data_IF_814671327423
#
_entry.id   IF_814671327423
#
_cell.length_a   1.000
_cell.length_b   1.000
_cell.length_c   1.000
_cell.angle_alpha   90.00
_cell.angle_beta   90.00
_cell.angle_gamma   90.00
#
_symmetry.space_group_name_H-M   'P 1'
#
loop_
_entity.id
_entity.type
_entity.pdbx_description
1 polymer ?
#
# COMPACT_ATOMS: atom_id res chain seq x y z
N UNK A 1 -5.00 34.37 -10.95
CA UNK A 1 -4.36 33.39 -10.62
C UNK A 1 -5.52 31.94 -9.74
N UNK A 2 -6.61 32.75 -9.16
CA UNK A 2 -6.89 31.41 -8.68
C UNK A 2 -7.82 30.37 -9.23
N UNK A 3 -7.75 30.65 -10.77
CA UNK A 3 -8.44 29.10 -11.40
C UNK A 3 -7.98 28.20 -11.66
N UNK A 4 -6.32 28.14 -11.33
CA UNK A 4 -5.47 27.37 -11.58
C UNK A 4 -5.20 26.50 -10.43
N UNK A 5 -5.93 27.11 -8.95
CA UNK A 5 -6.22 25.78 -7.85
C UNK A 5 -6.91 25.37 -7.95
N UNK A 6 -8.10 25.72 -8.75
CA UNK A 6 -9.82 25.82 -8.32
C UNK A 6 -9.34 24.20 -9.65
N UNK A 7 -8.87 24.41 -10.46
CA UNK A 7 -8.64 23.42 -11.36
C UNK A 7 -7.78 22.26 -11.03
N UNK A 8 -7.01 22.48 -10.32
CA UNK A 8 -6.34 21.32 -9.71
C UNK A 8 -7.04 20.36 -8.29
N UNK A 9 -7.83 20.87 -8.08
CA UNK A 9 -8.66 20.75 -6.88
C UNK A 9 -9.81 19.83 -7.70
N UNK A 10 -10.42 20.41 -8.99
CA UNK A 10 -11.49 19.24 -8.97
C UNK A 10 -10.91 18.25 -9.90
N UNK A 11 -9.78 17.83 -10.88
CA UNK A 11 -9.03 17.26 -10.84
C UNK A 11 -8.73 15.95 -9.96
N UNK A 12 -8.14 17.13 -8.60
CA UNK A 12 -8.09 15.97 -7.71
C UNK A 12 -9.54 15.07 -7.02
N UNK A 13 -10.58 15.64 -7.16
CA UNK A 13 -11.68 15.28 -6.48
C UNK A 13 -12.12 13.92 -8.03
N UNK A 14 -12.04 14.49 -8.96
CA UNK A 14 -12.53 13.75 -10.31
C UNK A 14 -11.27 12.37 -10.35
N UNK A 15 -10.02 12.06 -10.21
CA UNK A 15 -9.50 11.30 -10.17
C UNK A 15 -9.42 10.43 -8.91
N UNK A 16 -9.93 10.95 -7.87
CA UNK A 16 -10.39 10.20 -6.84
C UNK A 16 -11.54 9.50 -6.46
N UNK A 17 -12.81 9.96 -7.28
CA UNK A 17 -14.09 9.53 -7.92
C UNK A 17 -13.94 8.07 -8.72
N UNK A 18 -13.20 8.09 -9.89
CA UNK A 18 -12.92 7.40 -10.52
C UNK A 18 -12.06 5.97 -10.34
N UNK A 19 -10.95 6.57 -9.18
CA UNK A 19 -9.96 5.50 -8.97
C UNK A 19 -11.00 4.57 -7.94
N UNK A 20 -12.20 5.42 -7.13
CA UNK A 20 -13.04 4.39 -6.25
C UNK A 20 -14.12 3.32 -7.26
N UNK A 21 -14.62 4.02 -8.23
CA UNK A 21 -15.44 3.29 -9.31
C UNK A 21 -14.64 2.12 -9.84
N UNK A 22 -13.31 2.64 -10.28
CA UNK A 22 -12.19 1.38 -10.85
C UNK A 22 -11.80 0.31 -10.03
N UNK A 23 -11.50 0.48 -8.33
CA UNK A 23 -11.56 -0.87 -7.56
C UNK A 23 -12.97 -1.11 -7.41
N UNK A 24 -13.89 -0.78 -6.75
CA UNK A 24 -15.64 -1.50 -6.80
C UNK A 24 -15.61 -2.33 -8.27
N UNK A 25 -15.27 -1.69 -9.66
CA UNK A 25 -14.75 -3.00 -10.60
C UNK A 25 -14.07 -3.81 -10.57
N UNK A 26 -12.97 -3.72 -10.38
CA UNK A 26 -12.17 -4.69 -10.28
C UNK A 26 -12.71 -5.38 -8.94
N UNK A 27 -13.00 -5.43 -7.50
CA UNK A 27 -13.75 -6.69 -6.94
C UNK A 27 -14.49 -6.85 -7.32
N UNK A 28 -15.57 -6.08 -8.33
CA UNK A 28 -16.74 -7.16 -9.07
C UNK A 28 -16.26 -8.50 -9.96
N UNK A 29 -15.81 -7.67 -10.61
CA UNK A 29 -14.95 -8.95 -11.52
C UNK A 29 -14.11 -9.92 -11.55
N UNK A 30 -13.05 -9.86 -9.96
CA UNK A 30 -12.24 -10.63 -9.23
C UNK A 30 -12.92 -11.12 -8.32
N UNK A 31 -14.08 -11.23 -7.48
CA UNK A 31 -14.62 -12.02 -6.63
C UNK A 31 -15.06 -13.26 -7.03
N UNK A 32 -14.81 -14.19 -5.87
CA UNK A 32 -15.64 -15.53 -6.11
C UNK A 32 -17.09 -15.49 -6.55
N UNK A 33 -17.52 -16.43 -7.39
CA UNK A 33 -18.76 -16.53 -7.17
C UNK A 33 -19.62 -16.56 -6.02
N UNK A 34 -19.32 -17.29 -5.54
CA UNK A 34 -19.90 -17.95 -4.09
C UNK A 34 -19.93 -16.93 -3.30
N UNK A 35 -19.16 -15.92 -3.45
CA UNK A 35 -19.02 -14.93 -2.46
C UNK A 35 -19.72 -13.91 -2.64
N UNK A 36 -20.29 -13.50 -3.69
CA UNK A 36 -20.56 -12.56 -4.48
C UNK A 36 -21.45 -11.93 -3.59
N UNK A 37 -22.55 -11.95 -2.82
CA UNK A 37 -23.53 -11.09 -1.92
C UNK A 37 -23.53 -11.42 -0.36
N UNK A 38 -22.05 -11.93 0.13
CA UNK A 38 -21.75 -11.93 1.30
C UNK A 38 -20.35 -11.06 2.02
N UNK A 39 -20.55 -11.00 3.30
CA UNK A 39 -19.35 -10.33 3.48
C UNK A 39 -19.39 -8.72 3.43
N UNK A 40 -20.26 -7.87 3.07
CA UNK A 40 -20.12 -6.72 2.83
C UNK A 40 -18.96 -5.58 3.35
N UNK A 41 -18.69 -5.70 4.35
CA UNK A 41 -17.87 -5.05 5.24
C UNK A 41 -16.42 -5.63 4.65
N UNK A 42 -16.12 -6.54 4.58
CA UNK A 42 -14.48 -6.96 4.30
C UNK A 42 -14.05 -6.42 2.93
N UNK A 43 -15.12 -6.55 2.34
CA UNK A 43 -15.47 -5.60 0.65
C UNK A 43 -15.17 -4.09 0.70
N UNK A 44 -15.44 -3.50 1.79
CA UNK A 44 -15.23 -2.28 1.48
C UNK A 44 -14.23 -2.32 2.35
N UNK A 45 -13.38 -2.41 3.29
CA UNK A 45 -12.47 -2.14 3.49
C UNK A 45 -11.71 -2.82 2.38
N UNK A 46 -11.65 -3.80 1.50
CA UNK A 46 -10.74 -4.05 0.26
C UNK A 46 -11.02 -2.65 -0.13
N UNK A 47 -11.86 -2.40 -0.87
CA UNK A 47 -12.43 -1.43 -2.21
C UNK A 47 -11.45 0.27 -1.39
N UNK A 48 -11.98 0.52 -0.15
CA UNK A 48 -11.26 1.72 0.53
C UNK A 48 -9.47 1.23 0.49
N UNK A 49 -9.03 0.40 0.90
CA UNK A 49 -7.89 -0.18 1.03
C UNK A 49 -6.73 0.23 -0.49
N UNK A 50 -7.45 -0.67 -1.40
CA UNK A 50 -6.87 0.09 -2.36
C UNK A 50 -7.27 1.51 -3.09
N UNK A 51 -8.04 1.74 -2.77
CA UNK A 51 -8.26 3.50 -3.10
C UNK A 51 -7.30 4.26 -2.80
N UNK A 52 -6.83 4.32 -1.25
CA UNK A 52 -6.28 5.31 -0.98
C UNK A 52 -4.50 4.79 -1.09
N UNK A 53 -4.54 3.11 -1.04
CA UNK A 53 -3.31 2.99 -1.71
C UNK A 53 -2.85 3.57 -3.25
N UNK A 54 -3.99 3.73 -4.35
CA UNK A 54 -3.78 4.41 -5.77
C UNK A 54 -3.37 5.73 -5.01
N UNK A 55 -4.57 6.24 -3.92
CA UNK A 55 -4.04 7.90 -4.42
C UNK A 55 -2.90 8.26 -3.90
N UNK A 56 -2.08 7.39 -2.85
CA UNK A 56 -0.92 7.67 -2.35
C UNK A 56 -0.11 7.87 -3.60
N UNK A 57 0.05 7.06 -4.29
CA UNK A 57 0.57 7.00 -5.69
C UNK A 57 0.44 8.21 -6.44
N UNK A 58 -0.72 8.85 -6.78
CA UNK A 58 -1.44 9.70 -7.43
C UNK A 58 -0.88 11.38 -6.84
N UNK A 59 -0.93 11.13 -5.85
CA UNK A 59 -0.44 12.06 -4.64
C UNK A 59 1.14 13.03 -5.00
N UNK A 60 1.98 11.93 -5.62
CA UNK A 60 3.22 12.06 -6.18
C UNK A 60 3.05 13.12 -7.52
N UNK A 61 2.57 13.45 -8.41
CA UNK A 61 2.45 13.55 -9.93
C UNK A 61 1.32 15.22 -9.29
N UNK A 62 0.72 15.03 -8.10
CA UNK A 62 -0.33 15.94 -7.74
C UNK A 62 1.08 17.05 -7.17
N UNK A 63 1.71 16.13 -6.00
CA UNK A 63 2.75 17.53 -5.59
C UNK A 63 3.78 18.19 -6.59
N UNK A 64 4.32 17.20 -7.54
CA UNK A 64 4.98 18.30 -8.54
C UNK A 64 3.90 19.51 -9.43
N UNK A 65 2.89 19.31 -9.76
CA UNK A 65 1.67 19.66 -10.73
C UNK A 65 1.98 21.52 -9.06
N UNK A 66 0.96 20.75 -7.94
CA UNK A 66 1.03 21.87 -6.99
C UNK A 66 2.41 22.90 -7.08
N UNK A 67 3.55 22.38 -7.04
CA UNK A 67 4.92 23.04 -7.44
C UNK A 67 5.31 23.64 -7.90
N UNK A 68 4.24 23.53 -9.15
CA UNK A 68 4.61 24.10 -10.44
C UNK A 68 3.72 25.21 -10.66
N UNK A 69 2.47 25.24 -9.93
CA UNK A 69 1.73 25.94 -10.09
C UNK A 69 2.06 27.70 -9.03
N UNK A 70 3.13 27.13 -8.06
CA UNK A 70 3.82 28.16 -7.70
C UNK A 70 4.98 29.29 -8.16
N UNK A 71 5.91 28.20 -9.11
CA UNK A 71 6.92 28.98 -9.64
C UNK A 71 7.01 30.13 -10.57
N UNK A 72 6.05 30.83 -10.33
CA UNK A 72 6.12 32.61 -11.51
C UNK A 72 5.02 33.23 -10.24
N UNK A 73 4.79 33.24 -9.03
CA UNK A 73 3.93 33.63 -8.30
C UNK A 73 5.08 34.54 -7.45
N UNK A 74 5.25 36.00 -8.09
CA UNK A 74 5.94 37.38 -7.41
C UNK A 74 6.39 37.50 -6.03
N UNK A 75 5.25 36.76 -5.42
CA UNK A 75 5.01 37.53 -3.85
C UNK A 75 5.24 36.63 -2.89
N UNK A 76 5.26 36.47 -1.48
CA UNK A 76 5.80 35.23 -1.07
C UNK A 76 4.60 34.39 -0.12
N UNK A 77 3.48 35.12 -0.61
CA UNK A 77 2.36 34.08 0.12
C UNK A 77 1.50 33.97 -1.04
N UNK A 78 1.18 34.14 -2.10
CA UNK A 78 0.86 33.17 -3.30
C UNK A 78 0.91 32.16 -2.72
N UNK A 79 1.58 31.23 -2.69
CA UNK A 79 1.71 30.01 -2.52
C UNK A 79 0.75 29.47 -1.52
N UNK A 80 0.46 30.07 -0.44
CA UNK A 80 -0.51 30.25 0.58
C UNK A 80 -1.99 30.03 0.11
N UNK A 81 -2.26 30.31 -1.32
CA UNK A 81 -3.74 29.85 -1.71
C UNK A 81 -3.58 28.30 -2.36
N UNK A 82 -2.53 27.96 -2.19
CA UNK A 82 -2.37 26.12 -3.18
C UNK A 82 -2.39 24.91 -2.04
N UNK A 83 -2.73 24.09 -2.47
CA UNK A 83 -3.25 22.90 -1.96
C UNK A 83 -1.92 22.42 -0.46
N UNK A 84 -2.42 22.20 0.46
CA UNK A 84 -1.78 21.89 1.87
C UNK A 84 -0.73 20.44 1.51
N UNK A 85 -0.04 20.78 0.52
CA UNK A 85 0.55 18.86 0.35
C UNK A 85 1.11 18.46 1.59
N UNK A 86 1.81 19.22 2.75
CA UNK A 86 2.55 18.59 3.72
C UNK A 86 1.31 17.74 4.76
N UNK A 87 0.22 18.65 4.68
CA UNK A 87 -1.26 18.31 5.71
C UNK A 87 -1.81 17.35 5.00
N UNK A 88 -2.10 17.13 3.60
CA UNK A 88 -2.74 15.87 2.60
C UNK A 88 -1.54 14.53 2.95
N UNK A 89 -0.12 14.92 2.64
CA UNK A 89 0.96 13.68 2.79
C UNK A 89 0.88 12.98 3.97
N UNK A 90 0.58 13.48 5.30
CA UNK A 90 0.28 13.46 6.51
C UNK A 90 -0.63 12.52 6.65
N UNK A 91 -1.43 13.35 6.06
CA UNK A 91 -3.28 12.63 6.16
C UNK A 91 -3.50 11.23 5.78
N UNK A 92 -2.86 10.80 4.90
CA UNK A 92 -2.73 9.90 4.06
C UNK A 92 -2.11 8.73 4.18
N UNK A 93 -1.05 9.26 4.86
CA UNK A 93 0.48 8.15 5.53
C UNK A 93 -0.64 7.54 6.96
N UNK A 94 -1.05 8.53 7.76
CA UNK A 94 -2.29 8.35 8.93
C UNK A 94 -2.74 7.69 8.79
N UNK A 95 -3.52 7.42 7.71
CA UNK A 95 -5.01 7.11 7.01
C UNK A 95 -4.51 5.35 6.47
N UNK A 96 -3.23 5.55 6.14
CA UNK A 96 -2.32 4.33 5.61
C UNK A 96 -1.97 3.23 6.84
N UNK A 97 -1.44 3.73 7.80
CA UNK A 97 -1.16 2.98 8.62
C UNK A 97 -2.10 2.96 9.71
N UNK A 98 -3.40 3.54 9.86
CA UNK A 98 -4.19 2.74 10.49
C UNK A 98 -5.31 1.65 10.04
N UNK A 99 -4.99 2.05 8.81
CA UNK A 99 -5.99 1.13 7.71
C UNK A 99 -5.36 -0.43 8.03
N UNK A 100 -3.24 -0.71 7.78
CA UNK A 100 -2.77 -1.62 8.00
C UNK A 100 -2.86 -2.05 9.25
N UNK A 101 -2.33 -1.19 10.32
CA UNK A 101 -2.71 -2.02 11.81
C UNK A 101 -4.07 -1.76 12.43
N UNK A 102 -4.90 -1.57 12.11
CA UNK A 102 -6.17 -1.70 13.02
C UNK A 102 -7.34 -2.35 12.19
N UNK A 103 -7.53 -1.37 10.71
CA UNK A 103 -8.74 -2.20 10.12
C UNK A 103 -8.77 -2.93 9.11
N UNK A 104 -7.58 -3.50 8.37
CA UNK A 104 -7.39 -4.70 7.75
C UNK A 104 -7.35 -6.12 8.62
N UNK A 105 -6.63 -5.71 9.74
CA UNK A 105 -6.23 -6.95 10.68
C UNK A 105 -7.97 -7.37 11.52
N UNK A 106 -8.46 -6.33 11.28
CA UNK A 106 -10.13 -6.02 12.12
C UNK A 106 -10.59 -6.79 11.26
N UNK A 107 -10.97 -6.96 9.66
CA UNK A 107 -11.70 -7.10 8.73
C UNK A 107 -11.54 -8.76 8.71
N UNK A 108 -9.63 -8.90 8.38
CA UNK A 108 -9.90 -10.38 8.60
C UNK A 108 -10.15 -11.18 10.10
N UNK A 109 -9.63 -10.60 10.35
CA UNK A 109 -10.36 -11.37 11.97
C UNK A 109 -11.67 -12.10 12.22
N UNK A 110 -12.43 -10.33 11.95
CA UNK A 110 -13.67 -10.42 11.19
C UNK A 110 -14.30 -11.24 10.92
N UNK A 111 -13.66 -11.35 9.56
CA UNK A 111 -14.36 -12.41 8.29
C UNK A 111 -13.96 -13.88 8.87
N UNK A 112 -12.71 -13.96 9.12
CA UNK A 112 -12.27 -15.71 9.68
C UNK A 112 -12.93 -15.85 11.24
N UNK A 113 -13.79 -15.36 11.78
CA UNK A 113 -14.40 -15.85 12.94
C UNK A 113 -15.79 -16.32 12.40
N UNK A 114 -15.90 -17.46 13.19
CA UNK A 114 -16.88 -18.19 12.75
C UNK A 114 -18.15 -17.89 12.84
N UNK A 115 -18.76 -18.62 11.61
CA UNK A 115 -20.20 -18.45 11.29
C UNK A 115 -21.39 -18.58 12.41
N UNK A 116 -20.97 -19.16 13.14
CA UNK A 116 -21.85 -20.17 13.93
C UNK A 116 -21.76 -19.01 14.87
N UNK A 117 -21.11 -17.91 15.23
CA UNK A 117 -21.24 -16.96 16.13
C UNK A 117 -22.36 -15.82 16.35
N UNK A 118 -22.93 -15.51 17.34
CA UNK A 118 -23.23 -14.27 16.74
C UNK A 118 -22.42 -13.07 16.40
N UNK A 119 -23.28 -11.86 15.63
CA UNK A 119 -22.07 -10.58 15.24
C UNK A 119 -21.67 -10.01 16.38
N UNK A 120 -22.02 -10.29 17.81
CA UNK A 120 -21.41 -9.29 18.40
C UNK A 120 -20.38 -10.42 19.53
N UNK A 121 -20.39 -11.69 19.63
CA UNK A 121 -19.42 -12.29 19.84
C UNK A 121 -18.59 -12.50 18.79
N UNK A 122 -18.59 -12.05 17.46
CA UNK A 122 -17.52 -12.33 16.63
C UNK A 122 -16.50 -11.16 16.68
N UNK A 123 -17.50 -9.63 16.79
CA UNK A 123 -16.56 -8.57 16.55
C UNK A 123 -15.90 -8.18 18.07
N UNK A 124 -16.41 -8.79 19.02
CA UNK A 124 -16.03 -9.12 20.48
C UNK A 124 -14.43 -9.45 20.25
N UNK A 125 -14.53 -10.65 20.27
CA UNK A 125 -13.48 -11.82 19.40
C UNK A 125 -12.18 -10.69 18.50
N UNK A 126 -12.83 -10.44 17.43
CA UNK A 126 -12.24 -9.86 16.30
C UNK A 126 -11.29 -8.39 17.03
N UNK A 127 -11.94 -7.95 17.39
CA UNK A 127 -11.79 -6.94 18.48
C UNK A 127 -10.44 -7.19 19.40
N UNK A 128 -10.40 -8.15 20.40
CA UNK A 128 -9.28 -8.87 21.37
C UNK A 128 -8.84 -9.17 20.27
N UNK A 129 -8.32 -9.74 19.20
CA UNK A 129 -7.42 -9.75 18.68
C UNK A 129 -6.14 -8.57 18.08
N UNK A 130 -7.02 -7.61 17.54
CA UNK A 130 -6.63 -6.53 17.18
C UNK A 130 -5.91 -5.90 18.13
N UNK A 131 -6.35 -5.87 19.54
CA UNK A 131 -5.76 -5.17 20.79
C UNK A 131 -5.03 -5.99 21.24
N UNK A 132 -4.38 -7.19 21.34
CA UNK A 132 -3.47 -7.90 21.33
C UNK A 132 -2.52 -7.55 20.17
N UNK A 133 -2.86 -7.29 19.19
CA UNK A 133 -1.96 -7.40 18.02
C UNK A 133 -1.41 -5.92 17.69
N UNK A 134 -2.71 -4.79 17.81
CA UNK A 134 -1.51 -3.86 18.33
C UNK A 134 -0.71 -3.18 19.39
N UNK A 135 -1.07 -4.21 20.25
CA UNK A 135 -0.05 -4.02 21.60
C UNK A 135 1.57 -4.67 21.29
N UNK A 136 1.40 -5.79 20.29
CA UNK A 136 2.94 -6.17 19.84
C UNK A 136 3.49 -5.46 18.81
N UNK A 137 2.70 -4.89 18.16
CA UNK A 137 3.45 -3.84 17.32
C UNK A 137 3.60 -2.55 17.71
N UNK A 138 2.63 -2.14 19.09
CA UNK A 138 3.27 -0.86 19.48
C UNK A 138 4.86 -1.18 20.21
N UNK A 139 4.77 -2.22 21.16
CA UNK A 139 5.79 -2.25 22.11
C UNK A 139 6.72 -2.67 21.03
N UNK A 140 6.96 -3.31 19.83
CA UNK A 140 7.95 -3.17 18.73
C UNK A 140 8.34 -1.69 18.47
N UNK A 141 7.45 -1.53 17.82
CA UNK A 141 7.40 0.03 17.48
C UNK A 141 8.24 1.02 18.07
N UNK A 142 7.69 1.25 19.89
CA UNK A 142 8.32 1.95 20.67
C UNK A 142 9.56 1.49 20.76
N UNK A 143 10.02 0.40 21.37
CA UNK A 143 11.21 -0.22 21.61
C UNK A 143 12.04 0.61 20.37
N UNK A 144 11.73 0.21 18.95
CA UNK A 144 12.62 1.02 18.26
C UNK A 144 12.81 2.02 17.79
N UNK A 145 11.82 2.52 18.18
CA UNK A 145 11.47 4.86 18.10
C UNK A 145 13.03 4.79 19.10
N UNK A 146 12.66 4.01 20.69
CA UNK A 146 13.84 5.06 21.62
C UNK A 146 15.30 4.20 21.44
N UNK A 147 15.34 3.04 20.46
CA UNK A 147 16.91 3.21 19.86
C UNK A 147 17.34 3.88 18.62
N UNK A 148 16.85 4.16 17.98
CA UNK A 148 16.64 4.13 16.56
C UNK A 148 15.80 6.12 15.89
N UNK A 149 15.35 6.28 16.64
CA UNK A 149 14.19 7.64 16.91
C UNK A 149 15.14 8.59 16.75
N UNK A 150 16.10 8.85 16.51
CA UNK A 150 17.36 10.55 16.49
C UNK A 150 17.16 10.21 14.21
N UNK A 151 17.52 11.09 14.20
CA UNK A 151 17.69 11.74 13.17
C UNK A 151 18.54 13.15 13.27
N UNK A 152 20.12 12.51 12.30
CA UNK A 152 21.24 13.51 12.01
C UNK A 152 20.98 14.55 10.88
N UNK A 153 21.29 15.48 10.96
CA UNK A 153 20.90 16.30 10.21
C UNK A 153 22.76 17.19 9.93
N UNK A 154 23.19 17.07 8.55
CA UNK A 154 24.31 17.98 8.50
C UNK A 154 24.09 19.07 8.21
N UNK A 155 24.02 20.44 8.89
CA UNK A 155 24.17 21.54 9.19
C UNK A 155 25.30 22.27 9.07
N UNK A 156 25.09 23.09 8.20
CA UNK A 156 26.99 24.37 8.19
C UNK A 156 26.49 25.32 8.28
N UNK A 157 27.35 25.83 9.81
CA UNK A 157 27.12 27.28 10.16
C UNK A 157 27.33 28.27 9.82
N UNK A 158 26.74 29.15 9.24
CA UNK A 158 26.74 29.58 8.01
C UNK A 158 27.45 31.40 9.37
N UNK A 159 28.68 31.75 9.45
CA UNK A 159 29.19 33.18 10.29
C UNK A 159 29.25 33.95 8.93
N UNK A 160 29.42 35.44 9.48
CA UNK A 160 29.41 36.83 8.48
C UNK A 160 29.81 37.20 9.86
N UNK A 161 31.13 38.08 9.19
CA UNK A 161 31.28 39.20 9.93
C UNK A 161 30.43 40.66 10.04
N UNK A 162 29.93 41.67 11.14
CA UNK A 162 29.33 42.35 11.05
C UNK A 162 29.99 43.35 9.90
N UNK A 163 29.02 44.83 9.25
CA UNK A 163 29.22 45.64 8.75
C UNK A 163 28.25 47.09 8.85
N UNK A 164 29.25 47.85 9.44
CA UNK A 164 28.78 49.69 9.63
C UNK A 164 27.45 49.71 8.62
N UNK A 165 26.44 50.03 8.74
CA UNK A 165 24.51 49.84 7.91
C UNK A 165 25.30 51.24 6.99
N UNK A 166 25.58 50.61 5.38
CA UNK A 166 26.17 51.84 4.22
C UNK A 166 25.09 52.62 4.28
N UNK A 167 25.15 53.91 3.99
CA UNK A 167 24.22 55.34 3.42
C UNK A 167 23.60 54.96 2.33
N UNK A 168 24.65 54.13 1.40
CA UNK A 168 24.28 53.86 0.04
C UNK A 168 24.22 52.65 -0.45
N UNK A 169 22.91 52.56 -1.31
CA UNK A 169 22.32 50.71 -1.80
C UNK A 169 22.84 50.35 -3.08
N UNK A 170 23.97 50.19 -3.29
CA UNK A 170 23.47 49.46 -4.76
C UNK A 170 24.14 47.79 -4.73
N UNK A 171 22.66 47.59 -4.32
CA UNK A 171 22.77 46.09 -5.31
C UNK A 171 21.76 46.08 -6.36
N UNK A 172 22.51 45.13 -6.61
CA UNK A 172 22.58 44.69 -8.66
C UNK A 172 22.30 43.24 -8.47
N UNK A 173 21.37 42.40 -9.09
CA UNK A 173 21.19 41.09 -9.72
C UNK A 173 22.74 40.56 -9.47
N UNK A 174 23.90 40.74 -9.45
CA UNK A 174 25.03 40.42 -9.70
C UNK A 174 25.89 40.80 -8.53
N UNK A 175 25.26 41.98 -7.76
CA UNK A 175 26.05 42.13 -5.92
C UNK A 175 25.62 41.99 -5.28
N UNK A 176 24.76 40.82 -4.86
CA UNK A 176 23.71 40.06 -3.58
C UNK A 176 24.61 40.50 -2.43
N UNK A 177 25.93 40.80 -1.92
CA UNK A 177 26.48 41.15 -0.68
C UNK A 177 27.11 42.86 -0.44
N UNK A 178 27.60 42.72 0.85
CA UNK A 178 27.75 44.22 1.11
C UNK A 178 29.74 43.72 0.79
N UNK A 179 29.62 45.01 0.23
CA UNK A 179 31.09 44.81 -0.54
C UNK A 179 30.82 44.49 -2.10
N UNK A 180 32.33 44.81 -2.57
CA UNK A 180 32.60 44.64 -4.14
C UNK A 180 32.37 43.19 -4.24
N UNK A 181 32.11 41.89 -3.44
CA UNK A 181 32.23 40.39 -3.62
C UNK A 181 30.95 39.65 -4.59
N UNK A 182 31.79 39.09 -5.74
CA UNK A 182 30.09 38.19 -5.90
C UNK A 182 29.84 36.92 -5.34
N UNK A 183 30.26 36.93 -4.03
CA UNK A 183 29.60 36.01 -3.01
C UNK A 183 29.74 36.29 -1.68
N UNK A 184 28.56 36.30 -0.82
CA UNK A 184 28.75 36.68 0.48
C UNK A 184 29.34 35.60 1.29
N UNK A 185 30.22 36.24 2.25
CA UNK A 185 30.83 35.45 3.59
C UNK A 185 30.19 34.72 4.27
N UNK A 186 28.92 34.63 4.14
CA UNK A 186 28.38 33.41 4.90
C UNK A 186 28.06 32.29 3.90
N UNK A 187 28.32 32.39 2.64
CA UNK A 187 28.48 31.03 2.28
C UNK A 187 29.49 30.57 1.66
N UNK A 188 30.80 31.63 2.17
CA UNK A 188 32.16 31.34 1.91
C UNK A 188 32.88 29.78 3.31
N UNK A 189 32.27 29.87 4.04
CA UNK A 189 32.34 28.56 5.44
C UNK A 189 33.15 27.80 4.91
N UNK A 190 34.12 27.13 5.74
CA UNK A 190 34.90 26.36 5.34
C UNK A 190 33.98 24.81 5.38
N UNK A 191 34.33 23.57 4.56
CA UNK A 191 34.09 22.41 5.10
C UNK A 191 34.16 22.00 6.53
N UNK A 192 35.21 22.49 6.74
CA UNK A 192 35.24 22.26 8.82
C UNK A 192 33.94 22.83 8.68
N UNK A 193 33.12 23.59 8.96
CA UNK A 193 32.47 24.38 9.52
C UNK A 193 30.98 23.77 9.34
N UNK A 194 31.27 22.24 9.01
CA UNK A 194 29.62 21.47 8.64
C UNK A 194 29.68 20.41 10.28
N UNK A 195 28.41 20.92 10.82
CA UNK A 195 28.52 20.11 12.21
C UNK A 195 27.35 19.29 12.17
N UNK A 196 27.21 18.31 12.57
CA UNK A 196 26.14 17.15 13.23
C UNK A 196 25.18 17.96 13.95
N UNK A 197 23.95 17.98 13.40
CA UNK A 197 22.71 17.99 14.25
C UNK A 197 21.93 17.21 15.13
N UNK A 198 21.50 16.51 15.83
CA UNK A 198 20.89 15.64 16.27
C UNK A 198 19.46 15.79 16.77
N UNK A 199 18.32 15.28 15.71
CA UNK A 199 17.09 16.02 16.53
C UNK A 199 16.21 14.60 16.24
N UNK A 200 15.35 14.53 17.80
CA UNK A 200 14.18 13.79 17.84
C UNK A 200 13.24 13.97 16.93
N UNK A 201 12.96 12.92 16.21
CA UNK A 201 11.86 13.01 15.24
C UNK A 201 10.17 12.64 16.03
N UNK A 202 9.29 13.32 15.61
CA UNK A 202 7.78 13.08 16.18
C UNK A 202 7.61 11.26 16.10
N UNK A 203 6.48 10.62 17.31
CA UNK A 203 6.32 9.69 16.71
C UNK A 203 5.33 9.06 15.64
N UNK A 204 4.73 9.76 15.64
CA UNK A 204 3.68 9.33 14.22
C UNK A 204 4.38 9.56 12.59
N UNK A 205 5.62 10.46 12.60
CA UNK A 205 6.89 10.30 11.43
C UNK A 205 7.66 9.25 11.32
N UNK A 206 8.44 8.81 12.51
CA UNK A 206 8.41 7.78 12.67
C UNK A 206 8.07 6.43 12.35
N UNK A 207 6.85 6.13 12.29
CA UNK A 207 6.06 4.92 12.16
C UNK A 207 5.93 4.84 10.85
N UNK A 208 5.40 6.16 10.15
CA UNK A 208 5.13 6.76 9.26
C UNK A 208 6.15 6.37 7.99
N UNK A 209 7.94 6.47 8.67
CA UNK A 209 9.05 6.72 7.84
C UNK A 209 9.96 4.82 7.77
N UNK A 210 9.35 4.41 9.21
CA UNK A 210 9.46 2.77 9.07
C UNK A 210 8.47 2.23 8.02
N UNK A 211 7.72 2.72 8.19
CA UNK A 211 6.06 1.50 7.26
C UNK A 211 6.52 1.79 5.59
N UNK A 212 6.79 2.97 5.30
CA UNK A 212 7.10 3.25 4.09
C UNK A 212 8.43 2.37 3.73
N UNK A 213 9.54 2.30 4.46
CA UNK A 213 10.77 1.73 4.38
C UNK A 213 10.54 0.26 4.23
N UNK A 214 9.94 -0.64 4.78
CA UNK A 214 9.44 -1.74 5.07
C UNK A 214 8.39 -1.85 3.81
N UNK A 215 7.42 -1.06 3.56
CA UNK A 215 6.70 -0.87 2.46
C UNK A 215 7.41 -0.91 0.98
N UNK A 216 8.29 -0.37 0.96
CA UNK A 216 9.01 0.09 -0.20
C UNK A 216 9.64 -1.77 -0.60
N UNK A 217 10.23 -1.83 0.62
CA UNK A 217 10.68 -3.58 0.43
C UNK A 217 9.73 -4.94 0.08
N UNK A 218 8.44 -4.93 0.13
CA UNK A 218 7.76 -5.46 0.28
C UNK A 218 7.14 -5.18 -1.41
N UNK A 219 6.79 -4.05 -1.51
CA UNK A 219 6.20 -3.12 -3.08
C UNK A 219 7.18 -3.79 -3.77
N UNK A 220 8.58 -4.07 -4.19
CA UNK A 220 9.85 -4.15 -4.93
C UNK A 220 8.93 -5.78 -5.13
N UNK A 221 9.02 -6.40 -4.19
CA UNK A 221 9.15 -8.26 -4.42
C UNK A 221 7.32 -8.53 -4.97
N UNK A 222 6.58 -8.08 -4.31
CA UNK A 222 4.97 -8.12 -4.27
C UNK A 222 4.37 -7.31 -6.08
N UNK A 223 4.90 -5.93 -6.08
CA UNK A 223 4.58 -5.45 -7.53
C UNK A 223 5.66 -6.15 -8.63
N UNK A 224 6.70 -6.36 -8.33
CA UNK A 224 7.82 -6.68 -9.46
C UNK A 224 6.82 -7.92 -10.22
N UNK A 225 6.93 -9.06 -9.09
CA UNK A 225 6.24 -10.74 -9.25
C UNK A 225 4.38 -9.98 -9.75
N UNK A 226 3.82 -9.40 -9.56
CA UNK A 226 2.34 -9.07 -10.01
C UNK A 226 2.77 -8.30 -11.26
N UNK A 227 3.27 -8.02 -11.94
CA UNK A 227 3.73 -7.28 -12.99
C UNK A 227 4.17 -8.01 -14.30
N UNK A 228 5.31 -9.07 -13.33
CA UNK A 228 5.84 -10.50 -14.47
C UNK A 228 4.66 -11.13 -14.83
N UNK A 229 4.06 -11.50 -13.85
CA UNK A 229 2.97 -12.46 -14.30
C UNK A 229 1.83 -12.87 -15.09
N UNK A 230 1.43 -11.79 -15.72
CA UNK A 230 0.85 -11.36 -17.33
C UNK A 230 1.60 -12.18 -18.24
N UNK A 231 2.94 -11.15 -18.81
CA UNK A 231 3.44 -11.41 -19.71
C UNK A 231 3.81 -12.86 -19.58
N UNK A 232 4.55 -13.68 -18.51
CA UNK A 232 4.83 -14.57 -18.36
C UNK A 232 3.93 -15.48 -18.29
N UNK A 233 2.83 -15.38 -17.82
CA UNK A 233 1.22 -15.96 -18.30
C UNK A 233 0.87 -16.55 -19.26
N UNK A 234 1.10 -15.35 -20.56
CA UNK A 234 0.90 -15.16 -22.09
C UNK A 234 2.28 -15.96 -22.53
N UNK A 235 3.15 -15.74 -22.29
CA UNK A 235 4.00 -16.64 -23.04
C UNK A 235 4.50 -18.41 -22.43
N UNK A 236 3.72 -18.49 -21.65
CA UNK A 236 3.32 -19.90 -20.89
C UNK A 236 2.12 -20.53 -22.02
N UNK A 237 1.53 -19.85 -21.90
CA UNK A 237 0.26 -19.90 -22.99
C UNK A 237 0.44 -20.28 -24.08
N UNK A 238 1.13 -19.62 -24.64
CA UNK A 238 1.73 -19.92 -26.24
C UNK A 238 2.46 -21.63 -26.15
N UNK A 239 3.08 -20.92 -25.23
CA UNK A 239 4.23 -22.53 -25.48
C UNK A 239 3.49 -23.60 -25.27
N UNK A 240 2.91 -23.56 -23.87
CA UNK A 240 2.18 -24.88 -23.32
C UNK A 240 0.74 -25.38 -24.42
N UNK A 241 0.46 -24.40 -25.77
CA UNK A 241 -0.27 -24.12 -26.50
C UNK A 241 -0.69 -25.74 -27.29
N UNK A 242 -1.62 -26.61 -26.56
CA UNK A 242 -2.04 -28.00 -27.34
C UNK A 242 -1.85 -27.96 -29.18
N UNK A 243 -0.85 -27.99 -29.80
CA UNK A 243 -0.51 -28.41 -30.76
C UNK A 243 -0.90 -29.65 -31.57
N UNK A 244 -1.75 -30.67 -31.41
CA UNK A 244 -2.42 -31.78 -31.11
C UNK A 244 -3.74 -30.97 -32.05
N UNK A 245 -4.42 -31.18 -33.06
CA UNK A 245 -5.65 -31.07 -33.15
C UNK A 245 -7.01 -32.57 -33.02
N UNK A 246 -6.79 -32.44 -32.03
CA UNK A 246 -8.04 -33.68 -31.42
C UNK A 246 -9.12 -33.63 -32.24
N UNK A 247 -9.61 -35.05 -32.76
CA UNK A 247 -10.56 -35.10 -33.62
C UNK A 247 -11.93 -34.97 -32.50
N UNK A 248 -13.23 -34.38 -32.99
CA UNK A 248 -14.18 -34.44 -32.31
C UNK A 248 -14.75 -35.60 -31.63
N UNK A 249 -14.65 -36.93 -32.44
CA UNK A 249 -14.42 -37.96 -31.69
C UNK A 249 -13.71 -38.49 -30.88
N UNK A 250 -12.04 -38.20 -30.76
CA UNK A 250 -11.25 -38.54 -29.97
C UNK A 250 -11.42 -37.85 -28.66
N UNK A 251 -11.98 -36.50 -28.78
CA UNK A 251 -12.40 -35.48 -27.59
C UNK A 251 -13.33 -35.94 -26.86
N UNK A 252 -14.56 -36.47 -27.15
CA UNK A 252 -16.03 -36.94 -27.19
C UNK A 252 -15.35 -38.63 -25.93
N UNK A 253 -14.70 -39.17 -26.87
CA UNK A 253 -13.97 -40.70 -26.04
C UNK A 253 -13.47 -40.07 -24.63
N UNK A 254 -12.08 -39.48 -24.56
CA UNK A 254 -11.42 -39.31 -23.26
C UNK A 254 -12.47 -38.35 -22.31
N UNK A 255 -13.08 -37.39 -23.05
CA UNK A 255 -14.29 -36.68 -22.01
C UNK A 255 -14.84 -37.33 -21.53
N UNK A 256 -16.08 -38.44 -21.80
CA UNK A 256 -16.55 -39.50 -21.45
C UNK A 256 -15.85 -40.54 -20.49
N UNK A 257 -14.44 -40.98 -20.68
CA UNK A 257 -13.64 -41.76 -19.82
C UNK A 257 -13.05 -40.90 -18.83
N UNK A 258 -12.87 -40.21 -18.72
CA UNK A 258 -12.56 -38.87 -17.77
C UNK A 258 -14.08 -38.34 -16.56
N UNK A 259 -15.06 -38.72 -17.69
CA UNK A 259 -16.58 -38.52 -16.76
C UNK A 259 -16.44 -39.87 -15.94
N UNK A 260 -16.20 -40.62 -16.53
CA UNK A 260 -16.37 -42.23 -15.98
C UNK A 260 -15.69 -42.01 -14.23
N UNK A 261 -14.41 -42.11 -15.26
CA UNK A 261 -13.32 -42.14 -13.88
C UNK A 261 -13.60 -41.03 -13.02
N UNK A 262 -14.18 -40.03 -13.08
CA UNK A 262 -14.95 -38.82 -11.78
C UNK A 262 -16.32 -39.32 -11.41
N UNK A 263 -16.68 -40.00 -11.66
CA UNK A 263 -18.33 -40.57 -11.22
C UNK A 263 -17.21 -41.83 -10.37
N UNK A 264 -16.31 -42.52 -11.24
CA UNK A 264 -16.07 -43.90 -9.98
C UNK A 264 -15.49 -43.05 -8.42
N UNK A 265 -14.65 -42.22 -8.36
CA UNK A 265 -13.86 -41.45 -7.80
C UNK A 265 -14.85 -40.99 -6.49
N UNK A 266 -16.12 -39.99 -7.33
CA UNK A 266 -17.11 -39.89 -6.67
C UNK A 266 -18.07 -40.76 -5.76
N UNK A 267 -17.92 -42.13 -6.52
CA UNK A 267 -18.94 -43.14 -5.33
C UNK A 267 -17.75 -43.63 -4.49
N UNK A 268 -16.58 -44.06 -4.67
CA UNK A 268 -15.85 -43.78 -3.85
C UNK A 268 -15.66 -43.23 -2.67
N UNK A 269 -15.96 -42.32 -2.75
CA UNK A 269 -15.63 -40.91 -1.86
C UNK A 269 -16.79 -41.05 -1.09
N UNK A 270 -18.00 -40.98 -1.70
CA UNK A 270 -19.51 -41.40 -0.88
C UNK A 270 -19.14 -42.49 -0.18
N UNK A 271 -18.50 -43.96 -0.87
CA UNK A 271 -18.82 -44.95 0.14
C UNK A 271 -18.08 -44.60 1.54
N UNK A 272 -16.73 -43.83 0.92
CA UNK A 272 -15.69 -43.75 2.14
C UNK A 272 -16.59 -42.58 3.61
N UNK A 273 -17.56 -41.52 2.99
CA UNK A 273 -18.21 -41.22 4.17
C UNK A 273 -19.32 -41.84 4.93
N UNK A 274 -19.99 -43.12 4.17
CA UNK A 274 -20.89 -43.65 4.26
C UNK A 274 -19.98 -44.58 5.21
N UNK A 275 -18.73 -45.27 5.28
CA UNK A 275 -18.12 -46.22 6.42
C UNK A 275 -17.77 -44.97 7.59
N UNK A 276 -17.32 -44.03 7.37
CA UNK A 276 -16.62 -42.71 8.19
C UNK A 276 -18.06 -42.25 9.38
N UNK A 277 -19.29 -42.44 8.31
CA UNK A 277 -20.22 -42.17 9.80
C UNK A 277 -20.86 -43.65 10.46
N UNK A 278 -20.55 -44.70 9.83
CA UNK A 278 -20.98 -45.65 10.55
C UNK A 278 -19.75 -46.91 11.85
N UNK A 279 -18.21 -45.30 11.56
CA UNK A 279 -17.80 -45.59 12.92
C UNK A 279 -16.46 -47.13 12.50
N UNK A 280 -16.57 -47.17 11.44
CA UNK A 280 -15.45 -48.49 11.19
C UNK A 280 -14.71 -47.65 10.80
N UNK A 281 -13.66 -46.62 11.55
CA UNK A 281 -12.03 -46.16 11.12
C UNK A 281 -11.25 -47.21 11.49
N UNK A 282 -11.25 -48.13 10.35
CA UNK A 282 -10.75 -49.51 10.17
C UNK A 282 -8.79 -49.35 9.54
N UNK A 283 -8.22 -50.12 9.07
CA UNK A 283 -6.54 -50.33 8.44
C UNK A 283 -6.94 -50.49 7.03
N UNK A 284 -8.08 -50.60 6.71
CA UNK A 284 -8.50 -50.90 5.32
C UNK A 284 -9.27 -49.30 4.78
N UNK A 285 -9.85 -48.37 5.64
CA UNK A 285 -10.39 -47.51 5.40
C UNK A 285 -9.44 -46.40 5.35
N UNK A 286 -8.07 -46.24 6.18
CA UNK A 286 -7.46 -45.36 5.82
C UNK A 286 -6.37 -45.51 4.51
N UNK A 287 -6.33 -46.63 4.23
CA UNK A 287 -5.59 -47.00 2.92
C UNK A 287 -6.85 -46.79 1.59
N UNK A 288 -7.60 -46.96 1.51
CA UNK A 288 -8.54 -46.24 0.67
C UNK A 288 -8.68 -44.63 0.83
N UNK A 289 -8.43 -44.16 1.63
CA UNK A 289 -8.92 -42.90 1.65
C UNK A 289 -7.21 -42.39 1.03
N UNK A 290 -6.22 -42.86 1.32
CA UNK A 290 -5.11 -42.52 0.76
C UNK A 290 -5.01 -43.09 -0.62
N UNK A 291 -5.42 -44.02 -1.41
CA UNK A 291 -5.90 -43.98 -2.82
C UNK A 291 -6.49 -43.34 -3.15
N UNK A 292 -7.65 -42.42 -2.72
CA UNK A 292 -8.78 -41.75 -3.33
C UNK A 292 -7.10 -40.35 -3.38
N UNK A 293 -6.94 -40.04 -2.23
CA UNK A 293 -6.16 -38.88 -2.67
C UNK A 293 -4.68 -38.62 -3.41
N UNK A 294 -4.68 -39.50 -4.35
CA UNK A 294 -3.30 -39.59 -5.17
C UNK A 294 -3.73 -39.73 -6.59
#
# INVERSE_FOLDING_TARGET
MGDFNLALVIVAIVVCVLVFIFNVYLLVNYQHPDDANQAYFPKFVVVLGLSVAAISILMLPADVANRQACRHAIYNGACNLTLPMKDLWLAIYIVDAILVFFVIPFAMFYYEGDLDKSVGKRIKSALLWVVVTAIVCGLVLGILYGLIGKVDFTVRHLSSGTASFPSSWDFSHSQQCLGNSNQCSAYLAPASSEKTWTMQTTFPEYVVALATIVGSVLFTIFGGVGIACLPLGLIFSFIRRPRAVITRSQYIKEATELGKKARELKKTADSLRQEEKSGAKGRKWRKNVKAVEK
#
